data_IF_712582696025
#
_entry.id   IF_712582696025
#
_cell.length_a   1.000
_cell.length_b   1.000
_cell.length_c   1.000
_cell.angle_alpha   90.00
_cell.angle_beta   90.00
_cell.angle_gamma   90.00
#
_symmetry.space_group_name_H-M   'P 1'
#
loop_
_entity.id
_entity.type
_entity.pdbx_description
1 polymer ?
#
# COMPACT_ATOMS: atom_id res chain seq x y z
N UNK A 1 -23.96 -42.95 19.05
CA UNK A 1 -24.55 -44.14 18.56
C UNK A 1 -24.11 -44.97 20.67
N UNK A 2 -23.74 -44.75 21.19
CA UNK A 2 -23.43 -44.76 22.35
C UNK A 2 -24.51 -44.36 23.15
N UNK A 3 -24.41 -42.88 23.22
CA UNK A 3 -25.54 -42.08 23.82
C UNK A 3 -27.03 -42.39 23.31
N UNK A 4 -26.90 -42.39 22.11
CA UNK A 4 -28.20 -42.37 21.38
C UNK A 4 -28.81 -43.82 21.82
N UNK A 5 -28.13 -44.59 22.09
CA UNK A 5 -28.50 -46.39 22.14
C UNK A 5 -29.10 -46.18 24.03
N UNK A 6 -28.85 -45.05 25.10
CA UNK A 6 -28.86 -45.31 26.01
C UNK A 6 -30.73 -44.28 26.69
N UNK A 7 -30.17 -43.58 25.57
CA UNK A 7 -31.57 -42.66 25.51
C UNK A 7 -33.01 -43.08 25.26
N UNK A 8 -32.92 -44.22 24.90
CA UNK A 8 -34.11 -45.20 23.70
C UNK A 8 -34.59 -46.50 24.99
N UNK A 9 -33.98 -47.00 26.25
CA UNK A 9 -34.39 -47.65 26.85
C UNK A 9 -34.81 -46.55 28.71
N UNK A 10 -35.67 -46.08 28.91
CA UNK A 10 -35.39 -45.01 30.36
C UNK A 10 -35.28 -45.93 31.68
N UNK A 11 -35.46 -47.43 31.86
CA UNK A 11 -35.01 -48.04 32.92
C UNK A 11 -34.45 -49.10 32.99
N UNK A 12 -33.77 -49.98 31.98
CA UNK A 12 -33.28 -51.26 32.32
C UNK A 12 -31.69 -51.31 31.65
N UNK A 13 -31.26 -49.98 30.89
CA UNK A 13 -29.98 -49.93 30.86
C UNK A 13 -29.31 -49.11 31.84
N UNK A 14 -29.95 -48.50 32.40
CA UNK A 14 -29.23 -48.08 34.09
C UNK A 14 -28.65 -49.23 34.84
N UNK A 15 -29.36 -50.08 34.75
CA UNK A 15 -29.07 -51.42 35.47
C UNK A 15 -28.23 -51.94 35.07
N UNK A 16 -27.86 -52.04 33.65
CA UNK A 16 -26.56 -52.49 33.10
C UNK A 16 -25.82 -51.81 32.89
N UNK A 17 -25.64 -50.41 33.14
CA UNK A 17 -24.52 -49.91 33.31
C UNK A 17 -24.30 -49.45 34.97
N UNK A 18 -25.15 -50.01 35.91
CA UNK A 18 -24.96 -49.97 37.59
C UNK A 18 -24.33 -51.59 37.60
N UNK A 19 -23.74 -52.37 36.89
CA UNK A 19 -23.60 -53.16 36.99
C UNK A 19 -22.16 -53.60 35.83
N UNK A 20 -21.63 -52.39 34.77
CA UNK A 20 -21.06 -52.58 33.59
C UNK A 20 -19.77 -51.52 34.80
N UNK A 21 -18.66 -52.26 35.27
CA UNK A 21 -17.57 -51.71 35.62
C UNK A 21 -16.48 -50.77 34.49
N UNK A 22 -17.42 -50.77 33.36
CA UNK A 22 -16.40 -50.23 31.87
C UNK A 22 -17.14 -48.94 31.63
N UNK A 23 -16.64 -48.13 31.23
CA UNK A 23 -17.19 -46.62 30.78
C UNK A 23 -16.28 -46.04 30.09
N UNK A 24 -16.74 -45.41 28.69
CA UNK A 24 -16.12 -44.22 27.94
C UNK A 24 -15.42 -43.48 28.38
N UNK A 25 -13.82 -42.92 28.50
CA UNK A 25 -13.28 -41.74 28.73
C UNK A 25 -13.41 -40.49 28.01
N UNK A 26 -12.90 -39.33 27.66
CA UNK A 26 -13.63 -38.45 27.17
C UNK A 26 -13.30 -38.51 25.25
N UNK A 27 -12.17 -39.46 25.61
CA UNK A 27 -11.85 -39.49 24.08
C UNK A 27 -12.02 -40.94 23.58
N UNK A 28 -13.24 -41.51 23.55
CA UNK A 28 -13.54 -42.53 23.55
C UNK A 28 -12.89 -43.70 23.68
N UNK A 29 -12.07 -43.94 24.72
CA UNK A 29 -11.60 -45.39 25.00
C UNK A 29 -12.09 -45.84 26.32
N UNK A 30 -12.86 -46.99 26.13
CA UNK A 30 -13.19 -47.88 27.82
C UNK A 30 -12.45 -47.96 28.40
N UNK A 31 -12.34 -47.71 29.60
CA UNK A 31 -11.51 -47.87 31.21
C UNK A 31 -12.57 -48.18 32.09
N UNK A 32 -11.93 -48.62 32.94
CA UNK A 32 -12.45 -49.20 33.87
C UNK A 32 -13.07 -48.35 34.81
N UNK A 33 -14.14 -48.30 35.55
CA UNK A 33 -14.31 -47.21 36.36
C UNK A 33 -13.21 -46.83 37.48
N UNK A 34 -12.71 -47.40 38.15
CA UNK A 34 -11.60 -47.50 38.98
C UNK A 34 -10.14 -46.65 38.13
N UNK A 35 -10.21 -45.98 37.24
CA UNK A 35 -8.83 -45.57 36.46
C UNK A 35 -9.53 -44.40 35.72
N UNK A 36 -11.19 -44.01 36.30
CA UNK A 36 -11.39 -42.50 35.65
C UNK A 36 -12.03 -42.04 36.82
N UNK A 37 -12.29 -40.36 36.03
CA UNK A 37 -12.45 -39.49 37.34
C UNK A 37 -14.07 -38.71 36.74
N UNK A 38 -14.61 -38.05 37.42
CA UNK A 38 -15.35 -37.16 37.42
C UNK A 38 -14.94 -36.03 36.76
N UNK A 39 -15.44 -35.68 35.65
CA UNK A 39 -15.43 -33.82 35.16
C UNK A 39 -16.36 -33.09 36.14
N UNK A 40 -16.17 -32.20 37.03
CA UNK A 40 -17.12 -31.25 37.53
C UNK A 40 -16.93 -30.09 36.98
N UNK A 41 -17.32 -29.92 35.61
CA UNK A 41 -17.79 -28.81 34.51
C UNK A 41 -16.22 -27.70 34.45
N UNK A 42 -15.75 -28.46 33.74
CA UNK A 42 -13.89 -28.12 33.44
C UNK A 42 -14.28 -27.24 32.14
N UNK A 43 -13.82 -26.46 32.28
CA UNK A 43 -13.95 -25.11 31.01
C UNK A 43 -12.65 -25.84 30.19
N UNK A 44 -13.91 -26.37 28.61
CA UNK A 44 -13.08 -27.02 28.03
C UNK A 44 -11.58 -26.08 27.05
N UNK A 45 -11.51 -24.92 27.50
CA UNK A 45 -9.73 -24.41 27.24
C UNK A 45 -8.98 -24.88 28.34
N UNK A 46 -9.77 -24.91 29.02
CA UNK A 46 -8.54 -25.58 30.27
C UNK A 46 -7.56 -26.65 29.84
N UNK A 47 -8.95 -27.47 29.58
CA UNK A 47 -8.21 -28.88 29.50
C UNK A 47 -7.02 -28.88 28.54
N UNK A 48 -7.04 -28.22 27.21
CA UNK A 48 -6.21 -27.96 26.06
C UNK A 48 -5.30 -27.38 26.63
N UNK A 49 -5.15 -26.33 27.42
CA UNK A 49 -4.00 -25.58 28.05
C UNK A 49 -3.25 -26.52 29.55
N UNK A 50 -3.87 -27.10 30.09
CA UNK A 50 -3.38 -28.43 30.87
C UNK A 50 -2.32 -29.60 29.67
N UNK A 51 -2.90 -29.77 28.85
CA UNK A 51 -2.60 -31.25 28.21
C UNK A 51 -1.41 -30.52 27.29
N UNK A 52 -1.06 -29.41 26.54
CA UNK A 52 -0.56 -28.65 26.24
C UNK A 52 0.57 -28.41 27.03
N UNK A 53 0.62 -27.95 28.47
CA UNK A 53 1.48 -27.25 29.15
C UNK A 53 2.37 -29.19 30.33
N UNK A 54 1.06 -29.51 31.07
CA UNK A 54 1.62 -30.60 31.59
C UNK A 54 2.21 -31.97 30.66
N UNK A 55 1.94 -31.79 29.29
CA UNK A 55 2.02 -32.92 28.40
C UNK A 55 0.90 -34.12 28.82
N UNK A 56 0.39 -34.10 29.44
CA UNK A 56 -0.19 -34.99 29.79
C UNK A 56 -2.13 -35.02 29.37
N UNK A 57 -2.74 -36.11 28.63
CA UNK A 57 -4.08 -35.99 28.28
C UNK A 57 -5.01 -36.25 29.43
N UNK A 58 -5.45 -34.71 29.44
CA UNK A 58 -6.48 -35.54 30.95
C UNK A 58 -7.74 -36.32 30.33
N UNK A 59 -7.83 -35.70 29.16
CA UNK A 59 -9.49 -36.48 28.45
C UNK A 59 -9.46 -38.26 28.54
N UNK A 60 -7.95 -38.25 28.47
CA UNK A 60 -8.22 -40.19 28.57
C UNK A 60 -8.07 -40.53 30.81
N UNK A 61 -8.34 -39.79 31.63
CA UNK A 61 -8.71 -40.13 32.61
C UNK A 61 -9.90 -39.46 33.43
N UNK A 62 -10.79 -38.80 32.48
CA UNK A 62 -12.13 -38.55 32.31
C UNK A 62 -13.38 -39.14 31.96
N UNK A 63 -14.07 -39.20 32.51
CA UNK A 63 -15.11 -39.74 32.27
C UNK A 63 -16.32 -38.68 31.84
N UNK A 64 -17.26 -38.99 30.13
CA UNK A 64 -18.02 -37.90 29.76
C UNK A 64 -19.05 -37.66 31.27
N UNK A 65 -19.62 -35.90 31.56
CA UNK A 65 -20.83 -35.51 32.71
C UNK A 65 -21.45 -36.63 33.09
N UNK A 66 -22.58 -37.03 31.71
CA UNK A 66 -23.34 -37.97 31.56
C UNK A 66 -23.26 -39.10 32.13
N UNK A 67 -21.60 -39.88 32.49
CA UNK A 67 -21.78 -40.64 33.26
C UNK A 67 -20.52 -40.56 34.89
N UNK A 68 -21.00 -39.54 35.29
CA UNK A 68 -20.37 -38.68 36.53
C UNK A 68 -20.85 -39.67 37.42
N UNK A 69 -22.27 -40.06 37.48
CA UNK A 69 -23.07 -40.94 38.76
C UNK A 69 -22.16 -41.97 39.48
N UNK A 70 -21.75 -42.69 38.33
CA UNK A 70 -21.16 -43.94 38.32
C UNK A 70 -19.93 -43.89 39.17
N UNK A 71 -19.00 -42.91 38.64
CA UNK A 71 -18.01 -42.81 39.33
C UNK A 71 -18.04 -42.50 40.88
N UNK A 72 -16.93 -42.75 41.46
CA UNK A 72 -17.31 -42.43 43.14
C UNK A 72 -16.95 -41.06 43.62
N UNK A 73 -17.39 -40.59 44.67
CA UNK A 73 -17.66 -38.97 44.52
C UNK A 73 -16.42 -38.50 44.91
N UNK A 74 -15.21 -38.88 45.40
CA UNK A 74 -14.22 -38.45 45.80
C UNK A 74 -13.20 -38.35 44.63
N UNK A 75 -13.56 -38.96 43.95
CA UNK A 75 -12.81 -38.90 42.58
C UNK A 75 -13.33 -38.00 41.22
N UNK A 76 -12.74 -37.00 41.54
CA UNK A 76 -13.19 -35.93 40.84
C UNK A 76 -11.78 -34.94 40.03
N UNK A 77 -12.45 -34.34 39.08
CA UNK A 77 -11.67 -32.95 38.77
C UNK A 77 -12.41 -31.91 38.46
N UNK A 78 -11.75 -30.68 38.45
CA UNK A 78 -12.17 -29.32 38.60
C UNK A 78 -10.98 -28.08 38.09
N UNK A 79 -11.74 -27.27 37.36
CA UNK A 79 -10.96 -26.84 36.23
C UNK A 79 -10.19 -25.96 36.97
N UNK A 80 -9.81 -25.71 38.71
CA UNK A 80 -9.19 -24.98 39.71
C UNK A 80 -8.07 -26.06 40.17
N UNK A 81 -8.35 -27.63 40.00
CA UNK A 81 -7.09 -28.43 39.88
C UNK A 81 -5.85 -28.43 38.64
N UNK A 82 -6.67 -28.44 37.57
CA UNK A 82 -5.95 -28.27 36.61
C UNK A 82 -5.35 -26.84 36.79
N UNK A 83 -5.82 -25.96 37.08
CA UNK A 83 -5.43 -24.25 36.85
C UNK A 83 -3.82 -24.65 37.91
N UNK A 84 -4.27 -24.90 39.18
CA UNK A 84 -2.84 -24.74 40.08
C UNK A 84 -1.80 -25.73 39.50
N UNK A 85 -1.74 -26.97 38.85
CA UNK A 85 -1.05 -27.67 38.26
C UNK A 85 -0.43 -26.65 37.49
N UNK A 86 -1.16 -26.07 36.06
CA UNK A 86 -0.53 -25.32 35.31
C UNK A 86 0.53 -24.53 36.12
N UNK A 87 -0.32 -23.90 36.59
CA UNK A 87 0.58 -22.63 37.80
C UNK A 87 1.57 -23.08 38.42
N UNK A 88 1.54 -24.35 38.96
CA UNK A 88 3.11 -24.90 39.35
C UNK A 88 4.41 -24.81 38.25
N UNK A 89 3.47 -25.51 36.74
CA UNK A 89 4.81 -25.58 35.97
C UNK A 89 5.07 -24.14 35.59
N UNK A 90 4.23 -23.26 35.36
CA UNK A 90 4.59 -22.25 34.88
C UNK A 90 5.85 -21.67 35.91
N UNK A 91 5.56 -21.77 37.41
CA UNK A 91 6.39 -21.11 38.25
C UNK A 91 7.42 -21.68 38.80
N UNK A 92 7.84 -22.97 38.62
CA UNK A 92 8.49 -23.89 38.40
C UNK A 92 9.70 -23.50 37.37
N UNK A 93 9.66 -22.64 36.47
CA UNK A 93 10.65 -21.74 35.28
C UNK A 93 10.42 -20.65 36.41
N UNK A 94 11.77 -19.61 35.71
CA UNK A 94 11.66 -18.55 36.37
C UNK A 94 10.90 -17.79 35.66
N UNK A 95 9.64 -17.05 36.21
CA UNK A 95 8.71 -16.64 35.83
C UNK A 95 9.17 -15.21 35.60
N UNK A 96 10.04 -14.06 35.91
CA UNK A 96 10.88 -13.24 36.08
C UNK A 96 11.54 -12.77 34.81
N UNK A 97 11.84 -14.26 34.29
CA UNK A 97 12.12 -13.76 32.73
C UNK A 97 11.71 -14.39 31.84
N UNK A 98 10.41 -13.89 31.79
CA UNK A 98 9.08 -14.02 30.64
C UNK A 98 9.43 -14.28 29.63
N UNK A 99 10.58 -13.53 29.13
CA UNK A 99 11.29 -13.47 27.41
C UNK A 99 11.63 -14.74 27.51
N UNK A 100 12.42 -15.20 28.18
CA UNK A 100 12.74 -16.76 27.61
C UNK A 100 11.97 -17.88 27.90
N UNK A 101 10.66 -17.62 28.78
CA UNK A 101 9.74 -18.57 29.10
C UNK A 101 9.24 -19.41 28.18
N UNK A 102 8.96 -20.61 28.41
CA UNK A 102 8.73 -21.44 27.14
C UNK A 102 7.16 -21.78 27.03
N UNK A 103 6.42 -21.16 28.38
CA UNK A 103 4.89 -20.82 28.15
C UNK A 103 4.93 -19.15 28.15
N UNK A 104 5.24 -18.25 27.63
CA UNK A 104 5.32 -16.57 26.67
C UNK A 104 4.10 -16.86 26.55
N UNK A 105 3.60 -17.32 25.74
CA UNK A 105 2.59 -16.58 25.13
C UNK A 105 1.09 -17.42 25.52
N UNK A 106 1.14 -18.45 26.58
CA UNK A 106 0.38 -19.50 27.09
C UNK A 106 -0.21 -18.41 28.27
N UNK A 107 1.14 -17.57 29.15
CA UNK A 107 0.84 -17.01 30.23
C UNK A 107 0.29 -15.69 29.88
N UNK A 108 0.87 -14.75 28.40
CA UNK A 108 0.20 -13.27 27.99
C UNK A 108 -1.21 -13.62 27.87
N UNK A 109 -1.60 -14.49 27.12
CA UNK A 109 -3.16 -15.08 26.86
C UNK A 109 -4.06 -15.44 27.90
N UNK A 110 -3.38 -15.80 29.18
CA UNK A 110 -4.07 -15.98 30.56
C UNK A 110 -3.98 -14.37 31.11
N UNK A 111 -3.39 -13.79 30.97
CA UNK A 111 -3.27 -12.49 31.60
C UNK A 111 -3.93 -11.24 30.62
N UNK A 112 -4.14 -11.68 29.67
CA UNK A 112 -5.24 -11.25 28.47
C UNK A 112 -6.76 -10.93 29.21
N UNK A 113 -7.19 -12.10 29.54
CA UNK A 113 -7.77 -13.05 30.38
C UNK A 113 -8.31 -12.64 31.76
N UNK A 114 -7.21 -12.09 32.67
CA UNK A 114 -7.79 -11.96 33.82
C UNK A 114 -8.92 -10.76 34.63
N UNK A 115 -8.84 -9.90 33.27
CA UNK A 115 -10.02 -8.74 33.12
C UNK A 115 -11.37 -9.73 33.68
N UNK A 116 -11.28 -10.69 33.73
CA UNK A 116 -12.83 -11.86 34.52
C UNK A 116 -12.52 -11.96 35.31
N UNK A 117 -13.43 -11.94 36.61
CA UNK A 117 -12.88 -12.34 38.04
C UNK A 117 -13.19 -13.94 38.07
N UNK A 118 -13.32 -14.65 37.13
CA UNK A 118 -13.50 -16.03 36.56
C UNK A 118 -12.08 -16.54 36.61
N UNK A 119 -11.47 -15.81 35.46
CA UNK A 119 -10.22 -16.19 35.24
C UNK A 119 -9.25 -15.85 36.22
N UNK A 120 -9.38 -14.81 36.96
CA UNK A 120 -8.26 -14.10 37.96
C UNK A 120 -8.77 -15.59 39.59
N UNK A 121 -10.07 -15.72 39.68
CA UNK A 121 -10.14 -17.12 40.87
C UNK A 121 -9.13 -18.13 40.41
N UNK A 122 -9.39 -18.46 39.20
CA UNK A 122 -9.02 -19.72 38.53
C UNK A 122 -6.81 -19.67 38.50
N UNK A 123 -6.42 -18.49 38.72
CA UNK A 123 -5.06 -18.58 37.96
C UNK A 123 -4.73 -17.45 39.36
N UNK A 124 -4.58 -17.62 40.72
CA UNK A 124 -4.53 -16.19 41.44
C UNK A 124 -3.09 -15.83 41.61
N UNK A 125 -2.60 -17.19 41.19
CA UNK A 125 -0.33 -16.50 41.20
C UNK A 125 -0.37 -15.67 40.18
N UNK A 126 -0.84 -15.97 38.89
CA UNK A 126 -0.82 -15.33 38.02
C UNK A 126 -1.26 -13.97 38.13
N UNK A 127 -2.70 -13.93 38.56
CA UNK A 127 -2.90 -12.74 38.62
C UNK A 127 -2.31 -11.78 39.87
N UNK A 128 -1.34 -12.12 40.75
CA UNK A 128 -0.93 -11.97 42.04
C UNK A 128 0.32 -10.99 40.67
N UNK A 129 0.97 -11.83 40.14
CA UNK A 129 1.99 -11.24 39.21
C UNK A 129 2.07 -10.70 37.99
N UNK A 130 0.94 -10.44 37.39
CA UNK A 130 0.61 -10.13 36.22
C UNK A 130 1.44 -8.74 35.95
N UNK A 131 1.21 -7.67 36.94
CA UNK A 131 1.98 -6.58 36.63
C UNK A 131 3.60 -6.47 36.29
N UNK A 132 4.59 -7.48 37.18
CA UNK A 132 5.68 -7.66 36.93
C UNK A 132 6.11 -7.87 35.94
N UNK A 133 5.28 -9.36 35.72
CA UNK A 133 5.48 -10.09 34.15
C UNK A 133 5.35 -9.14 33.03
N UNK A 134 3.86 -8.28 32.81
CA UNK A 134 3.94 -7.33 31.49
C UNK A 134 4.98 -6.61 31.81
N UNK A 135 5.62 -5.66 33.30
CA UNK A 135 7.28 -4.99 33.34
C UNK A 135 8.05 -5.72 32.41
N UNK A 136 8.35 -6.69 32.53
CA UNK A 136 9.54 -7.33 31.83
C UNK A 136 9.46 -7.73 30.39
N UNK A 137 7.71 -7.60 30.09
CA UNK A 137 7.37 -7.43 28.59
C UNK A 137 8.29 -6.73 27.83
N UNK A 138 7.66 -5.28 28.69
CA UNK A 138 8.05 -3.92 28.28
C UNK A 138 9.36 -3.35 28.26
N UNK A 139 10.28 -4.24 29.08
CA UNK A 139 11.41 -3.97 29.65
C UNK A 139 12.48 -4.62 28.79
N UNK A 140 12.22 -5.26 27.95
CA UNK A 140 12.84 -6.07 27.02
C UNK A 140 14.01 -5.24 25.97
N UNK A 141 15.17 -5.01 26.59
CA UNK A 141 16.77 -4.52 26.12
C UNK A 141 16.75 -4.23 24.40
N UNK A 142 16.06 -5.35 24.01
CA UNK A 142 16.41 -5.46 22.61
C UNK A 142 14.61 -4.67 21.73
N UNK A 143 13.58 -4.54 22.97
CA UNK A 143 12.39 -4.34 22.41
C UNK A 143 11.72 -3.07 23.02
N UNK A 144 12.37 -2.54 23.84
CA UNK A 144 12.11 -1.34 24.61
C UNK A 144 12.13 -0.15 23.82
N UNK A 145 12.59 0.62 23.43
CA UNK A 145 12.42 1.73 22.59
C UNK A 145 11.12 1.32 21.71
N UNK A 146 11.43 0.46 20.81
CA UNK A 146 10.24 0.52 19.99
C UNK A 146 8.48 -0.18 20.77
N UNK A 147 8.73 -0.75 21.86
CA UNK A 147 7.77 -0.56 22.58
C UNK A 147 7.16 0.67 23.40
N UNK A 148 7.89 1.12 23.67
CA UNK A 148 7.80 3.03 24.59
C UNK A 148 7.31 3.61 23.23
N UNK A 149 7.97 3.72 22.04
CA UNK A 149 7.19 4.21 20.84
C UNK A 149 5.54 4.12 20.22
N UNK A 150 5.33 2.37 20.83
CA UNK A 150 4.12 2.41 20.16
C UNK A 150 3.40 2.62 21.20
N UNK A 151 3.48 2.67 23.14
CA UNK A 151 2.29 2.59 23.88
C UNK A 151 2.65 4.28 24.50
N UNK A 152 3.19 5.41 23.45
CA UNK A 152 2.60 6.52 23.81
C UNK A 152 2.47 6.90 22.92
N UNK A 153 1.94 6.77 21.39
CA UNK A 153 0.97 6.92 20.67
C UNK A 153 -0.45 7.51 21.10
N UNK A 154 -1.26 8.01 20.23
CA UNK A 154 -2.21 8.72 20.46
C UNK A 154 -3.48 7.78 20.54
N UNK A 155 -4.37 7.68 21.56
CA UNK A 155 -5.89 6.35 21.59
C UNK A 155 -5.65 5.83 20.03
N UNK A 156 -5.90 7.16 19.04
CA UNK A 156 -6.60 7.12 18.32
C UNK A 156 -5.98 5.91 17.11
N UNK A 157 -4.34 6.23 17.14
CA UNK A 157 -3.61 5.31 16.34
C UNK A 157 -3.06 3.98 16.92
N UNK A 158 -3.02 4.01 18.41
CA UNK A 158 -3.17 2.61 19.28
C UNK A 158 -4.23 1.89 19.06
N UNK A 159 -5.21 1.88 18.81
CA UNK A 159 -6.75 1.65 18.07
C UNK A 159 -6.42 1.09 16.45
N UNK A 160 -5.57 1.59 15.86
CA UNK A 160 -5.47 1.44 13.74
C UNK A 160 -4.86 0.73 14.23
N UNK A 161 -3.81 1.00 14.92
CA UNK A 161 -2.21 -0.33 14.83
C UNK A 161 -2.75 -1.80 15.45
N UNK A 162 -3.81 -1.56 16.33
CA UNK A 162 -4.18 -3.08 17.01
C UNK A 162 -4.99 -3.49 16.66
N UNK A 163 -5.59 -3.11 15.63
CA UNK A 163 -6.92 -3.51 14.45
C UNK A 163 -5.49 -3.88 13.24
N UNK A 164 -4.68 -3.55 12.72
CA UNK A 164 -3.29 -3.94 11.82
C UNK A 164 -2.86 -5.07 12.35
N UNK A 165 -2.60 -5.17 13.21
CA UNK A 165 -1.75 -6.46 13.76
C UNK A 165 -2.46 -7.79 13.91
N UNK A 166 -4.06 -7.48 13.98
CA UNK A 166 -4.82 -8.74 14.32
C UNK A 166 -5.23 -8.95 12.66
N UNK A 167 -4.91 -8.21 11.54
CA UNK A 167 -5.13 -8.97 9.68
C UNK A 167 -3.89 -9.70 9.97
N UNK A 168 -4.48 -11.12 9.44
CA UNK A 168 -3.66 -12.40 8.95
C UNK A 168 -2.18 -12.16 8.00
N UNK A 169 -2.77 -10.85 7.40
CA UNK A 169 -1.52 -10.69 6.39
C UNK A 169 -0.91 -9.19 6.59
N UNK A 170 -0.64 -8.79 8.26
CA UNK A 170 0.18 -7.50 8.36
C UNK A 170 1.52 -7.27 7.39
N UNK A 171 2.21 -8.97 8.27
CA UNK A 171 3.41 -8.44 7.27
C UNK A 171 3.85 -8.18 6.10
N UNK A 172 2.54 -8.50 4.76
CA UNK A 172 2.46 -8.73 3.89
C UNK A 172 2.30 -6.72 3.63
N UNK A 173 1.08 -6.26 4.45
CA UNK A 173 0.55 -5.12 4.65
C UNK A 173 1.98 -4.39 4.50
N UNK A 174 2.69 -4.01 5.22
CA UNK A 174 3.53 -3.19 6.14
C UNK A 174 4.99 -3.22 4.99
N UNK A 175 5.10 -4.22 4.01
CA UNK A 175 6.06 -4.61 3.14
C UNK A 175 5.66 -4.07 2.26
N UNK A 176 4.37 -4.29 1.23
CA UNK A 176 3.88 -3.27 0.38
C UNK A 176 3.61 -1.63 0.42
N UNK A 177 3.55 -1.34 1.46
CA UNK A 177 3.45 0.35 1.92
C UNK A 177 4.67 0.60 1.83
N UNK A 178 5.81 0.06 2.17
CA UNK A 178 7.36 0.40 2.56
C UNK A 178 7.46 0.84 0.80
N UNK A 179 7.39 -0.69 -0.01
CA UNK A 179 8.07 -0.65 -1.02
C UNK A 179 6.82 0.83 -2.04
N UNK A 180 5.69 1.20 -1.95
CA UNK A 180 5.09 1.64 -2.37
C UNK A 180 5.12 3.29 -2.15
N UNK A 181 5.56 3.89 -1.06
CA UNK A 181 6.46 5.28 -0.16
C UNK A 181 7.45 5.10 -1.01
N UNK A 182 8.22 4.02 -1.36
CA UNK A 182 9.69 3.62 -1.98
C UNK A 182 9.65 4.50 -3.33
N UNK A 183 8.67 4.00 -3.77
CA UNK A 183 8.25 4.02 -4.95
C UNK A 183 7.75 5.48 -5.59
N UNK A 184 7.17 5.78 -4.98
CA UNK A 184 6.17 7.44 -4.94
C UNK A 184 7.42 8.46 -4.48
N UNK A 185 8.29 8.20 -3.72
CA UNK A 185 9.71 9.32 -3.64
C UNK A 185 10.41 8.93 -4.62
N UNK A 186 10.77 8.02 -5.14
CA UNK A 186 11.30 7.68 -6.56
C UNK A 186 10.98 8.73 -7.90
N UNK A 187 9.49 8.04 -7.96
CA UNK A 187 8.61 8.98 -8.88
C UNK A 187 8.79 10.69 -8.65
N UNK A 188 8.51 11.16 -7.31
CA UNK A 188 8.38 12.62 -7.46
C UNK A 188 9.85 13.11 -7.67
N UNK A 189 10.96 12.52 -7.12
CA UNK A 189 12.04 13.17 -7.40
C UNK A 189 12.61 12.74 -9.00
N UNK A 190 12.23 11.52 -9.93
CA UNK A 190 12.39 11.98 -11.18
C UNK A 190 11.56 12.83 -12.02
N UNK A 191 10.01 13.44 -11.09
CA UNK A 191 9.43 13.87 -12.40
C UNK A 191 9.91 16.11 -11.57
N UNK A 192 10.41 15.95 -10.18
CA UNK A 192 11.42 16.85 -10.47
C UNK A 192 12.11 17.20 -10.82
N UNK A 193 12.99 16.71 -10.88
CA UNK A 193 13.89 16.89 -12.22
C UNK A 193 13.62 16.93 -13.33
N UNK A 194 13.13 16.14 -14.02
CA UNK A 194 12.67 16.52 -15.55
C UNK A 194 11.90 17.75 -15.52
N UNK A 195 10.79 18.17 -14.46
CA UNK A 195 10.66 19.25 -14.94
C UNK A 195 11.38 20.35 -14.81
N UNK A 196 12.69 20.36 -14.04
CA UNK A 196 13.47 21.71 -13.59
C UNK A 196 14.15 21.83 -15.10
N UNK A 197 14.24 20.80 -15.87
CA UNK A 197 15.48 20.93 -17.11
C UNK A 197 14.87 20.56 -18.08
N UNK A 198 13.39 20.57 -18.66
CA UNK A 198 12.06 20.78 -18.93
C UNK A 198 12.31 22.49 -19.08
N UNK A 199 11.90 23.24 -17.80
CA UNK A 199 12.08 24.68 -17.63
C UNK A 199 13.46 25.17 -18.16
N UNK A 200 14.83 24.59 -18.05
CA UNK A 200 16.18 25.11 -18.19
C UNK A 200 16.09 25.22 -19.76
N UNK A 201 15.67 24.42 -20.81
CA UNK A 201 15.37 24.02 -22.33
C UNK A 201 15.00 24.97 -22.72
N UNK A 202 13.32 25.35 -22.12
CA UNK A 202 12.06 26.13 -22.79
C UNK A 202 12.87 27.20 -22.62
N UNK A 203 13.57 27.96 -21.34
CA UNK A 203 14.01 29.18 -21.41
C UNK A 203 15.16 29.31 -21.89
N UNK A 204 16.11 28.33 -22.78
CA UNK A 204 17.53 29.02 -23.40
C UNK A 204 16.71 28.79 -25.02
N UNK A 205 15.84 27.93 -25.19
CA UNK A 205 15.17 27.88 -26.53
C UNK A 205 14.55 29.63 -26.69
N UNK A 206 14.31 30.18 -25.83
CA UNK A 206 12.94 31.49 -25.83
C UNK A 206 13.75 32.25 -26.11
N UNK A 207 15.21 32.29 -25.50
CA UNK A 207 16.55 33.09 -25.56
C UNK A 207 17.27 33.33 -26.57
N UNK A 208 17.34 32.27 -27.16
CA UNK A 208 17.72 31.79 -28.68
C UNK A 208 16.86 32.56 -29.27
N UNK A 209 15.71 32.20 -29.36
CA UNK A 209 13.74 33.37 -30.51
C UNK A 209 14.20 34.77 -30.59
N UNK A 210 14.13 35.09 -29.14
CA UNK A 210 14.36 36.36 -28.80
C UNK A 210 15.61 37.18 -29.62
N UNK A 211 16.82 36.44 -29.70
CA UNK A 211 18.25 37.18 -29.90
C UNK A 211 18.17 37.06 -31.26
N UNK A 212 17.59 36.01 -32.32
CA UNK A 212 17.21 35.70 -33.72
C UNK A 212 16.21 36.92 -34.77
N UNK A 213 15.08 37.03 -33.63
CA UNK A 213 13.88 37.88 -33.93
C UNK A 213 14.23 39.03 -33.79
N UNK A 214 15.79 39.96 -33.23
CA UNK A 214 15.63 40.95 -33.07
C UNK A 214 14.44 42.19 -32.95
N UNK A 215 14.22 41.49 -31.38
CA UNK A 215 12.79 42.57 -30.79
C UNK A 215 11.26 43.04 -31.55
N UNK A 216 11.54 42.67 -32.69
CA UNK A 216 10.22 42.53 -33.83
C UNK A 216 9.33 41.88 -33.21
N UNK A 217 9.29 40.79 -32.65
CA UNK A 217 8.22 39.98 -31.27
C UNK A 217 8.41 39.79 -29.96
N UNK A 218 7.39 40.18 -29.37
CA UNK A 218 7.31 40.07 -27.71
C UNK A 218 7.32 38.69 -27.57
N UNK A 219 7.60 38.11 -26.40
CA UNK A 219 7.46 36.03 -25.85
C UNK A 219 6.28 36.74 -24.81
N UNK A 220 5.12 36.12 -24.46
CA UNK A 220 4.09 35.91 -23.65
C UNK A 220 5.50 35.99 -22.25
N UNK A 221 4.99 36.26 -20.47
CA UNK A 221 5.69 36.08 -19.68
C UNK A 221 5.29 34.80 -19.24
N UNK A 222 5.43 33.87 -18.45
CA UNK A 222 4.70 32.48 -17.62
C UNK A 222 4.10 33.49 -16.62
N UNK A 223 4.04 34.27 -16.05
CA UNK A 223 3.80 35.18 -15.09
C UNK A 223 2.82 36.00 -14.66
N UNK A 224 2.50 36.18 -16.05
CA UNK A 224 1.34 37.71 -15.78
C UNK A 224 1.08 37.89 -17.60
N UNK A 225 0.07 37.47 -17.58
CA UNK A 225 -1.02 37.96 -18.71
C UNK A 225 -2.45 37.15 -18.50
N UNK A 226 -2.97 37.94 -18.15
CA UNK A 226 -4.59 36.99 -17.91
C UNK A 226 -5.38 36.01 -18.83
N UNK A 227 -5.57 34.57 -18.16
CA UNK A 227 -6.68 34.19 -18.31
C UNK A 227 -7.40 33.81 -19.33
N UNK A 228 -7.20 33.97 -20.84
CA UNK A 228 -7.49 33.30 -22.21
C UNK A 228 -6.44 32.35 -23.20
N UNK A 229 -5.24 32.35 -22.94
CA UNK A 229 -4.09 32.14 -23.77
C UNK A 229 -3.60 30.61 -23.22
N UNK A 230 -3.71 30.73 -21.89
CA UNK A 230 -3.25 29.34 -21.44
C UNK A 230 -3.85 28.06 -21.58
N UNK A 231 -3.61 26.99 -22.36
CA UNK A 231 -3.54 25.78 -22.55
C UNK A 231 -2.87 25.23 -23.50
N UNK A 232 -2.07 24.41 -23.56
CA UNK A 232 -1.34 23.51 -24.34
C UNK A 232 -0.26 23.91 -25.73
N UNK A 233 0.33 24.65 -25.16
CA UNK A 233 1.95 25.35 -25.05
C UNK A 233 2.60 25.91 -24.40
N UNK A 234 4.14 25.76 -24.35
CA UNK A 234 5.24 26.68 -23.77
C UNK A 234 5.59 27.90 -23.72
N UNK A 235 5.65 28.53 -25.61
CA UNK A 235 5.79 29.40 -25.44
C UNK A 235 4.88 30.21 -26.70
N UNK A 236 4.51 31.28 -26.36
CA UNK A 236 3.96 32.19 -27.42
C UNK A 236 4.71 33.53 -28.25
N UNK A 237 4.83 33.27 -29.33
CA UNK A 237 5.35 34.56 -30.12
C UNK A 237 4.44 35.65 -30.54
N UNK A 238 4.47 36.75 -30.29
CA UNK A 238 3.43 37.80 -29.85
C UNK A 238 4.37 39.13 -31.59
N UNK A 239 3.42 39.43 -32.40
CA UNK A 239 3.26 40.53 -32.94
C UNK A 239 2.52 41.43 -32.38
N UNK A 240 2.69 43.08 -32.36
CA UNK A 240 1.72 44.27 -32.07
C UNK A 240 1.13 43.45 -30.87
N UNK A 241 1.48 42.74 -30.00
CA UNK A 241 0.30 42.12 -28.53
C UNK A 241 -0.39 41.05 -29.36
N UNK A 242 -0.51 40.47 -30.44
CA UNK A 242 -1.11 39.78 -31.09
C UNK A 242 -0.61 38.33 -31.16
N UNK A 243 -0.91 37.73 -30.71
CA UNK A 243 -0.04 35.94 -30.53
C UNK A 243 0.05 35.49 -32.21
N UNK A 244 1.06 35.21 -33.07
CA UNK A 244 1.27 35.11 -34.33
C UNK A 244 2.15 33.69 -34.20
N UNK A 245 2.32 33.21 -33.60
CA UNK A 245 2.94 31.79 -33.59
C UNK A 245 2.98 30.85 -32.02
N UNK A 246 2.78 29.42 -32.01
CA UNK A 246 2.66 28.78 -30.85
C UNK A 246 3.67 27.44 -30.70
N UNK A 247 4.46 27.03 -30.06
CA UNK A 247 5.89 26.41 -29.34
C UNK A 247 5.26 25.79 -28.23
N UNK A 248 5.81 23.98 -28.55
CA UNK A 248 5.40 23.45 -27.23
C UNK A 248 6.62 22.36 -27.28
N UNK A 249 7.19 22.49 -26.11
CA UNK A 249 8.91 22.31 -26.07
C UNK A 249 8.56 20.77 -25.19
N UNK A 250 9.14 19.98 -26.00
CA UNK A 250 9.24 18.32 -25.11
C UNK A 250 10.82 17.81 -25.12
N UNK A 251 11.02 17.83 -24.11
CA UNK A 251 12.15 16.56 -23.81
C UNK A 251 12.50 15.31 -23.35
N UNK A 252 13.07 15.23 -24.17
CA UNK A 252 13.32 13.68 -24.15
C UNK A 252 14.89 13.24 -23.58
N UNK A 253 14.70 12.03 -22.31
CA UNK A 253 16.24 11.92 -21.82
C UNK A 253 16.14 10.26 -21.72
N UNK A 254 15.28 9.43 -21.72
CA UNK A 254 15.52 7.79 -22.19
C UNK A 254 15.17 7.46 -23.17
N UNK A 255 16.11 6.45 -24.02
CA UNK A 255 15.61 6.29 -25.47
C UNK A 255 13.95 5.30 -25.50
N UNK A 256 14.26 4.36 -24.41
CA UNK A 256 12.50 4.01 -24.28
C UNK A 256 11.22 4.88 -24.08
N UNK A 257 11.58 6.14 -23.58
CA UNK A 257 10.43 7.13 -23.39
C UNK A 257 10.09 7.73 -24.76
N UNK A 258 8.70 7.53 -25.60
CA UNK A 258 8.20 8.43 -26.12
C UNK A 258 7.43 10.07 -25.66
N UNK A 259 7.93 10.57 -27.34
CA UNK A 259 7.35 12.22 -26.74
C UNK A 259 5.60 11.78 -26.68
N UNK A 260 5.19 12.65 -26.01
CA UNK A 260 3.49 12.90 -25.66
C UNK A 260 3.13 13.95 -25.43
N UNK A 261 2.10 13.98 -26.03
CA UNK A 261 1.19 14.99 -25.86
C UNK A 261 0.01 14.87 -25.34
N UNK A 262 -0.58 15.90 -24.37
CA UNK A 262 -1.91 15.86 -23.51
C UNK A 262 -2.96 16.36 -24.36
N UNK A 263 -3.98 15.58 -24.51
CA UNK A 263 -5.12 16.35 -24.78
C UNK A 263 -5.07 17.95 -25.04
N UNK A 264 -4.87 18.71 -23.89
CA UNK A 264 -4.70 20.00 -24.46
C UNK A 264 -4.17 20.96 -25.38
N UNK A 265 -3.00 20.02 -25.24
CA UNK A 265 -1.58 20.65 -26.64
C UNK A 265 -2.36 19.80 -27.87
N UNK A 266 -2.92 18.47 -27.83
CA UNK A 266 -3.33 18.00 -29.58
C UNK A 266 -4.20 19.01 -30.01
N UNK A 267 -4.96 19.47 -29.04
CA UNK A 267 -6.10 20.47 -29.53
C UNK A 267 -5.64 21.91 -29.82
N UNK A 268 -4.82 22.36 -29.13
CA UNK A 268 -3.85 23.44 -29.45
C UNK A 268 -3.37 23.36 -31.13
N UNK A 269 -3.05 22.43 -31.25
CA UNK A 269 -1.96 21.97 -32.88
C UNK A 269 -3.04 21.83 -33.72
N UNK A 270 -4.43 21.08 -33.75
CA UNK A 270 -5.59 21.29 -34.34
C UNK A 270 -5.75 22.49 -34.61
N UNK A 271 -6.10 23.41 -33.60
CA UNK A 271 -6.96 24.71 -33.20
C UNK A 271 -5.54 25.68 -34.29
N UNK A 272 -4.69 25.73 -34.05
CA UNK A 272 -3.88 26.54 -34.29
C UNK A 272 -2.42 25.85 -35.74
N UNK A 273 -3.13 25.15 -36.18
CA UNK A 273 -2.35 24.48 -37.24
C UNK A 273 -1.44 24.87 -37.91
N UNK A 274 -1.68 25.97 -38.29
CA UNK A 274 -0.93 26.65 -39.41
C UNK A 274 0.37 27.83 -38.73
N UNK A 275 0.19 27.53 -37.14
CA UNK A 275 0.94 28.65 -36.41
C UNK A 275 1.54 27.98 -35.12
N UNK A 276 1.60 26.28 -35.38
CA UNK A 276 1.72 25.81 -34.19
C UNK A 276 3.29 24.45 -34.65
N UNK A 277 4.21 24.72 -33.41
CA UNK A 277 5.13 23.72 -33.87
C UNK A 277 5.38 22.40 -32.24
N UNK A 278 5.62 21.68 -32.38
CA UNK A 278 6.18 20.90 -31.58
C UNK A 278 7.48 21.07 -31.80
N UNK A 279 8.35 21.35 -30.61
CA UNK A 279 10.23 21.65 -30.33
C UNK A 279 10.01 20.15 -29.32
N UNK A 280 10.64 19.24 -29.96
CA UNK A 280 11.38 18.21 -28.98
C UNK A 280 13.06 18.03 -28.86
N UNK A 281 13.86 18.37 -27.83
CA UNK A 281 15.05 18.23 -27.91
C UNK A 281 15.37 16.70 -27.23
N UNK A 282 15.81 16.10 -27.63
CA UNK A 282 16.39 14.69 -27.97
C UNK A 282 17.78 14.43 -26.95
N UNK A 283 17.91 14.26 -25.90
CA UNK A 283 19.49 14.64 -24.85
C UNK A 283 19.85 13.08 -24.93
N UNK A 284 18.95 12.24 -25.11
CA UNK A 284 19.20 10.92 -25.85
C UNK A 284 20.48 11.01 -26.68
N UNK A 285 20.34 11.67 -27.22
CA UNK A 285 21.05 11.79 -28.43
C UNK A 285 22.81 12.34 -28.31
N UNK A 286 22.72 13.03 -27.29
CA UNK A 286 23.96 14.32 -26.68
C UNK A 286 25.45 13.21 -26.69
N UNK A 287 26.24 13.39 -27.51
CA UNK A 287 27.56 12.60 -27.20
C UNK A 287 28.95 13.26 -26.55
N UNK A 288 28.41 14.36 -25.51
CA UNK A 288 29.46 15.28 -25.27
C UNK A 288 29.65 14.57 -24.00
N UNK A 289 31.07 15.18 -23.35
CA UNK A 289 31.37 15.12 -21.99
C UNK A 289 30.74 15.99 -20.80
N UNK A 290 30.13 17.39 -21.13
CA UNK A 290 29.63 18.31 -20.29
C UNK A 290 28.27 17.44 -19.63
N UNK A 291 28.09 17.78 -18.33
CA UNK A 291 26.78 17.51 -17.73
C UNK A 291 25.39 17.86 -18.40
N UNK A 292 24.85 17.01 -19.03
CA UNK A 292 23.59 16.61 -19.31
C UNK A 292 22.42 17.40 -19.12
N UNK A 293 22.38 17.73 -17.56
CA UNK A 293 21.31 18.13 -17.26
C UNK A 293 21.68 20.09 -17.04
N UNK A 294 22.99 20.51 -18.25
CA UNK A 294 23.41 21.64 -17.61
C UNK A 294 24.09 22.02 -19.34
N UNK A 295 23.40 22.08 -20.24
CA UNK A 295 23.60 21.96 -21.66
C UNK A 295 23.46 23.82 -21.83
N UNK A 296 24.61 24.08 -22.93
CA UNK A 296 24.52 25.74 -23.27
C UNK A 296 23.49 25.13 -24.24
N UNK A 297 23.53 26.63 -25.26
CA UNK A 297 22.43 26.61 -26.24
C UNK A 297 23.19 25.70 -27.16
N UNK A 298 24.28 26.43 -27.50
CA UNK A 298 25.04 25.27 -28.88
C UNK A 298 24.65 23.97 -28.71
N UNK A 299 24.85 23.53 -27.18
CA UNK A 299 24.69 21.62 -27.33
C UNK A 299 23.44 21.43 -27.32
N UNK A 300 22.55 22.55 -27.21
CA UNK A 300 20.88 22.11 -27.34
C UNK A 300 20.42 22.17 -28.74
N UNK A 301 21.17 23.44 -29.39
CA UNK A 301 20.15 23.23 -30.84
C UNK A 301 20.43 21.82 -32.02
N UNK A 302 21.65 21.35 -31.68
CA UNK A 302 21.65 20.39 -32.57
C UNK A 302 21.17 19.03 -32.22
N UNK A 303 19.92 19.29 -30.80
CA UNK A 303 19.70 18.43 -30.28
C UNK A 303 17.66 18.30 -30.69
N UNK A 304 18.07 19.82 -31.02
CA UNK A 304 16.55 20.06 -31.54
C UNK A 304 15.56 19.92 -32.45
N UNK A 305 14.60 19.70 -32.75
CA UNK A 305 13.60 19.56 -33.78
C UNK A 305 12.38 20.23 -33.53
N UNK A 306 11.92 20.80 -34.74
CA UNK A 306 10.61 21.59 -34.54
C UNK A 306 9.85 20.69 -35.98
N UNK A 307 8.63 20.36 -35.21
CA UNK A 307 7.75 19.75 -36.37
C UNK A 307 6.26 20.87 -36.21
N UNK A 308 6.32 21.39 -37.96
CA UNK A 308 5.41 22.38 -38.14
C UNK A 308 4.81 22.30 -38.55
N UNK A 309 4.22 21.07 -38.89
CA UNK A 309 2.91 20.24 -39.20
C UNK A 309 2.40 19.33 -38.38
N UNK A 310 2.39 19.81 -36.90
CA UNK A 310 1.72 18.62 -36.36
C UNK A 310 0.34 18.54 -36.28
N UNK A 311 -0.25 19.88 -36.48
CA UNK A 311 -1.36 19.73 -36.59
C UNK A 311 -2.42 19.12 -37.70
N UNK A 312 -2.05 19.31 -38.60
CA UNK A 312 -2.38 18.56 -39.97
C UNK A 312 -2.29 16.97 -39.67
N UNK A 313 -1.12 16.32 -38.74
CA UNK A 313 -0.75 15.06 -38.78
C UNK A 313 -2.02 14.45 -37.45
N UNK A 314 -2.27 15.29 -36.15
CA UNK A 314 -3.25 15.34 -35.50
C UNK A 314 -4.62 14.93 -35.96
N UNK A 315 -5.15 16.16 -36.75
CA UNK A 315 -6.27 16.25 -36.94
C UNK A 315 -6.75 15.48 -37.40
N UNK A 316 -6.64 14.32 -38.19
CA UNK A 316 -7.50 13.23 -38.65
C UNK A 316 -8.20 12.28 -37.34
N UNK A 317 -7.03 12.52 -36.52
CA UNK A 317 -7.01 11.45 -35.27
C UNK A 317 -8.02 12.00 -34.54
N UNK A 318 -8.44 13.10 -34.43
CA UNK A 318 -9.26 13.90 -33.13
C UNK A 318 -10.45 15.03 -33.56
N UNK A 319 -10.49 14.85 -35.03
CA UNK A 319 -11.59 15.88 -35.28
C UNK A 319 -12.86 15.82 -34.67
N UNK A 320 -13.24 14.50 -35.29
CA UNK A 320 -14.30 14.13 -34.85
C UNK A 320 -14.58 14.03 -33.51
N UNK A 321 -13.68 13.67 -32.75
CA UNK A 321 -13.91 13.91 -31.16
C UNK A 321 -13.87 15.24 -30.86
N UNK A 322 -13.22 16.42 -31.65
CA UNK A 322 -14.05 17.64 -31.18
C UNK A 322 -14.91 18.03 -31.32
N UNK A 323 -15.48 17.49 -32.64
CA UNK A 323 -16.76 17.52 -32.84
C UNK A 323 -17.41 17.74 -32.01
N UNK A 324 -17.69 16.20 -31.87
CA UNK A 324 -18.33 15.37 -30.17
C UNK A 324 -18.34 16.28 -29.24
N UNK A 325 -17.21 16.85 -28.70
CA UNK A 325 -17.12 18.07 -27.49
C UNK A 325 -17.93 18.90 -27.02
N UNK A 326 -17.98 19.57 -28.71
CA UNK A 326 -19.31 20.46 -28.67
C UNK A 326 -20.71 20.05 -28.01
N UNK A 327 -21.03 18.81 -28.30
CA UNK A 327 -22.14 18.38 -28.01
C UNK A 327 -22.48 17.28 -27.09
N UNK A 328 -21.45 18.12 -26.04
CA UNK A 328 -21.24 16.17 -24.76
C UNK A 328 -22.66 15.94 -24.43
N UNK A 329 -23.61 16.43 -24.33
CA UNK A 329 -24.72 16.14 -23.67
C UNK A 329 -25.94 15.04 -24.82
N UNK A 330 -25.49 15.14 -26.27
CA UNK A 330 -26.26 14.04 -27.46
C UNK A 330 -24.72 13.56 -28.29
N UNK A 331 -24.06 13.55 -27.93
CA UNK A 331 -22.58 12.56 -28.79
C UNK A 331 -21.73 12.14 -27.79
N UNK A 332 -21.60 10.71 -27.81
CA UNK A 332 -20.55 10.12 -27.43
C UNK A 332 -19.20 10.84 -27.87
N UNK A 333 -18.02 11.11 -26.65
CA UNK A 333 -16.85 11.64 -26.90
C UNK A 333 -15.62 11.06 -26.05
N UNK A 334 -14.47 11.16 -26.30
CA UNK A 334 -13.05 11.18 -25.45
C UNK A 334 -13.00 12.03 -24.04
N UNK A 335 -13.10 11.61 -23.08
CA UNK A 335 -12.91 13.22 -22.01
C UNK A 335 -11.00 12.82 -22.00
N UNK A 336 -10.29 11.65 -22.00
CA UNK A 336 -9.10 11.79 -21.60
C UNK A 336 -8.72 10.94 -22.63
N UNK A 337 -7.50 11.89 -23.29
CA UNK A 337 -6.73 10.92 -24.57
C UNK A 337 -5.42 12.13 -24.51
N UNK A 338 -4.26 10.79 -24.73
CA UNK A 338 -3.10 11.59 -25.39
C UNK A 338 -2.49 11.08 -26.61
N UNK A 339 -1.38 11.81 -27.41
CA UNK A 339 -0.98 11.70 -28.41
C UNK A 339 0.83 11.36 -28.69
N UNK A 340 0.97 9.73 -28.84
CA UNK A 340 2.37 9.66 -28.77
C UNK A 340 2.85 9.78 -29.97
N UNK A 341 4.09 10.81 -30.35
CA UNK A 341 4.65 11.31 -31.37
C UNK A 341 5.78 10.43 -31.87
N UNK A 342 5.58 9.90 -32.87
CA UNK A 342 6.81 8.88 -33.20
C UNK A 342 8.33 9.50 -33.62
N UNK A 343 9.11 8.74 -33.32
CA UNK A 343 10.48 9.67 -33.45
C UNK A 343 10.73 9.68 -34.85
N UNK A 344 10.48 8.96 -35.69
CA UNK A 344 10.23 9.37 -37.31
C UNK A 344 9.60 10.56 -37.75
N UNK A 345 8.99 10.83 -36.92
CA UNK A 345 7.98 11.73 -37.48
C UNK A 345 8.55 13.43 -36.92
N UNK A 346 9.83 13.34 -35.44
CA UNK A 346 10.23 14.19 -35.04
C UNK A 346 11.65 14.45 -35.73
N UNK A 347 12.23 13.51 -36.50
CA UNK A 347 13.29 13.62 -37.07
C UNK A 347 13.55 14.26 -38.40
N UNK A 348 12.37 14.01 -38.92
CA UNK A 348 11.78 14.86 -39.93
C UNK A 348 11.81 16.69 -39.76
N UNK A 349 11.13 16.79 -38.97
CA UNK A 349 10.99 18.11 -38.55
C UNK A 349 12.33 18.81 -38.73
N UNK A 350 11.99 20.67 -39.47
CA UNK A 350 13.07 21.83 -38.96
C UNK A 350 14.32 21.32 -37.78
N UNK A 351 15.06 21.88 -38.95
CA UNK A 351 16.34 21.85 -37.34
C UNK A 351 16.20 23.65 -37.11
N UNK A 352 16.01 23.99 -35.86
CA UNK A 352 16.30 25.54 -35.79
C UNK A 352 16.46 26.67 -36.72
N UNK A 353 17.63 26.49 -37.62
CA UNK A 353 17.76 27.48 -38.53
C UNK A 353 16.67 27.31 -39.53
N UNK A 354 16.22 26.56 -40.25
CA UNK A 354 14.98 26.12 -41.09
C UNK A 354 13.63 26.65 -40.35
N UNK A 355 13.39 26.59 -39.33
CA UNK A 355 12.19 26.87 -37.95
C UNK A 355 11.91 28.35 -37.91
N UNK A 356 13.20 29.61 -37.95
CA UNK A 356 13.39 30.60 -37.84
C UNK A 356 13.19 31.27 -39.56
N UNK A 357 13.43 30.82 -40.60
CA UNK A 357 13.48 31.27 -41.68
C UNK A 357 11.47 31.14 -41.35
N UNK A 358 11.20 29.92 -41.50
CA UNK A 358 9.46 29.99 -41.56
C UNK A 358 8.89 31.05 -40.48
N UNK A 359 9.34 31.11 -39.22
CA UNK A 359 8.71 32.04 -38.32
C UNK A 359 9.49 33.36 -39.33
N UNK A 360 10.19 33.76 -39.98
CA UNK A 360 10.07 35.43 -40.32
C UNK A 360 8.88 35.14 -41.56
N UNK A 361 8.75 34.27 -42.04
CA UNK A 361 8.46 34.23 -43.36
C UNK A 361 6.51 34.96 -42.96
N UNK A 362 6.02 33.99 -41.86
CA UNK A 362 5.02 34.09 -41.65
C UNK A 362 4.95 35.44 -40.36
N UNK A 363 6.08 35.96 -40.12
CA UNK A 363 5.85 37.67 -39.56
C UNK A 363 5.81 38.15 -40.19
N UNK A 364 6.65 38.66 -41.49
CA UNK A 364 6.65 39.50 -42.72
C UNK A 364 5.20 39.36 -43.20
N UNK A 365 4.69 38.24 -44.02
CA UNK A 365 3.42 38.20 -44.29
C UNK A 365 2.28 38.78 -43.54
N UNK A 366 2.39 39.29 -42.42
CA UNK A 366 1.80 39.81 -41.77
C UNK A 366 1.95 41.51 -41.02
N UNK A 367 3.14 41.84 -41.41
CA UNK A 367 3.19 43.09 -41.51
C UNK A 367 2.99 43.93 -42.51
#
# INVERSE_FOLDING_TARGET
>A
MLLEIANCNEDSLKEVYLASKIYPNQINQLKSISELKRDLEIIPEIKGLYNKVAKNEIRKELVYIEFNEFVAEDRFVTSKYLTTEIEDIFFGTDINNINEHPFKVEILNIIKSLREKKYAELFPRLDDKKANVMLEVVTNENTKDDIFSIVTLGESDLKKLGKLVQEKNFSAILNAATILLQQQRETEADFHHKYEIGTYIEKLIREKLSKELQNRVSFGDNETETTNIQGGQDIVIFLDKNPVYFIEVKSRWNSQNSVSMSKLQLQRAVEENRRYALCTVDITRYPGKNDRYKLSTDEILPLTKFVTNIGDTIKPLIEDNLEAEKHQEKSIHLIEYRGIIPQDIIQRGNDFKSFIEILFTIITEKT
#
